data_IF_226893526440
#
_entry.id   IF_226893526440
#
_cell.length_a   1.000
_cell.length_b   1.000
_cell.length_c   1.000
_cell.angle_alpha   90.00
_cell.angle_beta   90.00
_cell.angle_gamma   90.00
#
_symmetry.space_group_name_H-M   'P 1'
#
loop_
_entity.id
_entity.type
_entity.pdbx_description
1 polymer ?
#
# COMPACT_ATOMS: atom_id res chain seq x y z
N UNK A 1 6.84 -4.60 5.47
CA UNK A 1 6.02 -5.67 5.99
C UNK A 1 4.09 -4.92 6.07
N UNK A 2 2.77 -5.46 5.62
CA UNK A 2 2.26 -4.94 6.04
C UNK A 2 1.96 -4.48 7.68
N UNK A 3 0.95 -3.49 7.90
CA UNK A 3 0.57 -3.38 9.18
C UNK A 3 -0.39 -4.34 9.73
N UNK A 4 -0.39 -4.57 11.10
CA UNK A 4 -1.78 -5.50 11.39
C UNK A 4 -2.92 -4.76 10.74
N UNK A 5 -3.85 -5.43 10.01
CA UNK A 5 -4.69 -5.15 9.49
C UNK A 5 -5.94 -5.15 10.60
N UNK A 6 -6.36 -3.43 10.99
CA UNK A 6 -7.19 -3.10 12.00
C UNK A 6 -8.91 -2.99 10.99
N UNK A 7 -8.59 -3.33 10.05
CA UNK A 7 -10.14 -3.29 9.34
C UNK A 7 -9.79 -5.03 8.59
N UNK A 8 -10.96 -5.81 8.63
CA UNK A 8 -10.97 -7.41 8.10
C UNK A 8 -12.30 -7.09 7.72
N UNK A 9 -12.48 -7.56 6.27
CA UNK A 9 -13.51 -8.06 5.64
C UNK A 9 -14.08 -9.91 5.65
N UNK A 10 -14.40 -10.68 6.09
CA UNK A 10 -15.00 -11.90 6.13
C UNK A 10 -15.60 -12.64 4.71
N UNK A 11 -14.51 -13.30 3.97
CA UNK A 11 -14.95 -14.48 2.90
C UNK A 11 -15.87 -15.14 3.38
N UNK A 12 -16.89 -15.64 3.40
CA UNK A 12 -17.88 -17.17 3.95
C UNK A 12 -17.69 -17.97 3.33
N UNK A 13 -16.82 -18.70 3.27
CA UNK A 13 -17.23 -19.73 2.02
C UNK A 13 -18.39 -20.69 2.88
N UNK A 14 -18.89 -20.58 4.25
CA UNK A 14 -20.05 -21.59 4.47
C UNK A 14 -21.21 -20.72 4.18
N UNK A 15 -21.11 -19.11 3.97
CA UNK A 15 -22.59 -18.30 3.51
C UNK A 15 -22.76 -19.19 1.95
N UNK A 16 -21.62 -19.32 1.05
CA UNK A 16 -21.66 -19.04 -0.54
C UNK A 16 -21.85 -20.55 -0.46
N UNK A 17 -21.51 -21.67 0.30
CA UNK A 17 -21.84 -22.71 -0.26
C UNK A 17 -23.56 -23.45 0.43
N UNK A 18 -24.01 -22.53 1.52
CA UNK A 18 -25.38 -23.45 2.09
C UNK A 18 -26.76 -22.12 1.84
N UNK A 19 -25.95 -20.80 1.65
CA UNK A 19 -26.95 -19.86 1.16
C UNK A 19 -27.57 -19.82 -0.10
N UNK A 20 -27.30 -20.79 -1.02
CA UNK A 20 -27.79 -20.28 -2.25
C UNK A 20 -27.61 -19.76 -3.48
N UNK A 21 -27.03 -19.08 -2.74
CA UNK A 21 -26.05 -17.81 -3.43
C UNK A 21 -26.23 -18.53 -5.23
N UNK A 22 -25.88 -19.12 -5.73
CA UNK A 22 -25.76 -19.40 -6.35
C UNK A 22 -23.98 -20.32 -6.83
N UNK A 23 -24.10 -20.85 -7.86
CA UNK A 23 -23.09 -21.71 -8.56
C UNK A 23 -21.71 -20.60 -8.66
N UNK A 24 -20.83 -20.58 -7.88
CA UNK A 24 -19.19 -19.07 -8.46
C UNK A 24 -19.70 -18.02 -7.64
N UNK A 25 -20.49 -17.69 -6.95
CA UNK A 25 -21.04 -16.56 -6.12
C UNK A 25 -20.99 -15.12 -6.96
N UNK A 26 -20.82 -15.28 -8.43
CA UNK A 26 -21.45 -14.76 -9.58
C UNK A 26 -22.56 -13.98 -9.92
N UNK A 27 -23.93 -14.35 -9.25
CA UNK A 27 -25.32 -14.01 -8.94
C UNK A 27 -25.48 -12.75 -8.70
N UNK A 28 -24.57 -12.25 -7.39
CA UNK A 28 -24.16 -11.16 -6.52
C UNK A 28 -23.38 -10.72 -6.28
N UNK A 29 -22.63 -9.50 -6.70
CA UNK A 29 -21.33 -9.01 -6.50
C UNK A 29 -21.65 -7.70 -5.31
N UNK A 30 -21.85 -8.87 -4.49
CA UNK A 30 -22.03 -7.55 -2.87
C UNK A 30 -20.81 -7.21 -2.34
N UNK A 31 -20.18 -8.32 -2.15
CA UNK A 31 -18.87 -8.48 -1.74
C UNK A 31 -17.76 -7.67 -2.32
N UNK A 32 -18.14 -7.38 -3.41
CA UNK A 32 -17.37 -6.07 -4.58
C UNK A 32 -17.83 -4.78 -3.72
N UNK A 33 -19.21 -4.67 -3.84
CA UNK A 33 -19.71 -3.36 -3.53
C UNK A 33 -19.59 -2.89 -2.17
N UNK A 34 -19.52 -3.95 -1.47
CA UNK A 34 -19.16 -3.69 0.28
C UNK A 34 -17.40 -3.56 0.36
N UNK A 35 -16.56 -3.80 -1.02
CA UNK A 35 -15.15 -3.62 -0.39
C UNK A 35 -14.75 -2.33 -1.24
N UNK A 36 -15.71 -1.88 -2.38
CA UNK A 36 -15.69 -0.35 -3.37
C UNK A 36 -16.62 0.66 -1.81
N UNK A 37 -17.32 0.56 -1.03
CA UNK A 37 -17.99 1.23 0.06
C UNK A 37 -16.37 1.29 0.72
N UNK A 38 -16.07 0.51 1.52
CA UNK A 38 -14.72 0.39 2.21
C UNK A 38 -13.78 1.31 1.75
N UNK A 39 -13.27 0.82 0.93
CA UNK A 39 -12.57 1.65 -0.28
C UNK A 39 -12.88 3.49 -0.21
N UNK A 40 -14.12 4.17 -0.06
CA UNK A 40 -14.28 5.18 -0.25
C UNK A 40 -14.34 5.77 1.14
N UNK A 41 -14.89 4.94 2.08
CA UNK A 41 -14.54 4.85 3.35
C UNK A 41 -13.31 5.14 4.00
N UNK A 42 -12.59 4.90 2.70
CA UNK A 42 -10.69 5.08 3.47
C UNK A 42 -10.39 4.23 4.07
N UNK A 43 -11.16 3.01 4.00
CA UNK A 43 -10.55 1.49 4.90
C UNK A 43 -9.58 0.92 3.83
N UNK A 44 -8.61 0.08 4.70
CA UNK A 44 -7.75 -0.74 3.99
C UNK A 44 -8.08 -2.46 4.70
N UNK A 45 -9.46 -2.83 4.06
CA UNK A 45 -9.66 -4.19 4.58
C UNK A 45 -8.35 -5.33 4.32
N UNK A 46 -8.46 -6.06 5.35
CA UNK A 46 -7.81 -7.01 4.86
C UNK A 46 -9.02 -8.95 4.64
N UNK A 47 -8.96 -9.05 3.47
CA UNK A 47 -9.64 -10.16 3.21
C UNK A 47 -9.02 -11.08 4.39
N UNK A 48 -10.28 -12.00 5.08
CA UNK A 48 -10.08 -13.20 6.05
C UNK A 48 -11.00 -14.26 5.39
N UNK A 49 -10.90 -15.23 5.81
CA UNK A 49 -11.57 -16.75 5.53
C UNK A 49 -11.75 -17.06 7.27
N UNK A 50 -13.24 -17.65 7.18
CA UNK A 50 -13.28 -18.87 8.42
C UNK A 50 -11.97 -19.07 8.96
N UNK A 51 -11.55 -19.92 8.26
CA UNK A 51 -10.27 -20.85 8.79
C UNK A 51 -9.41 -19.95 8.99
N UNK A 52 -8.97 -18.42 8.79
CA UNK A 52 -8.12 -17.57 9.53
C UNK A 52 -8.46 -17.20 10.64
N UNK A 53 -9.38 -17.12 11.18
CA UNK A 53 -10.29 -16.52 11.97
C UNK A 53 -10.07 -17.81 13.19
N UNK A 54 -10.48 -18.58 13.01
CA UNK A 54 -10.11 -19.75 14.08
C UNK A 54 -8.37 -20.10 13.96
N UNK A 55 -8.18 -20.21 13.09
CA UNK A 55 -6.03 -20.36 13.43
C UNK A 55 -5.52 -19.31 14.08
N UNK A 56 -6.02 -18.20 13.41
CA UNK A 56 -4.95 -16.81 13.79
C UNK A 56 -5.90 -15.94 14.91
N UNK A 57 -6.69 -16.22 14.94
CA UNK A 57 -7.74 -15.34 15.76
C UNK A 57 -7.79 -13.97 15.03
N UNK A 58 -8.79 -12.67 15.80
CA UNK A 58 -8.84 -11.61 15.39
C UNK A 58 -8.14 -10.42 16.13
N UNK A 59 -6.80 -11.05 16.40
CA UNK A 59 -6.21 -9.94 17.31
C UNK A 59 -5.73 -8.79 16.57
N UNK A 60 -5.74 -7.67 16.89
CA UNK A 60 -5.22 -6.30 16.46
C UNK A 60 -6.25 -5.88 15.31
N UNK A 61 -6.87 -6.62 14.98
CA UNK A 61 -8.33 -6.30 14.19
C UNK A 61 -8.92 -5.03 14.94
N UNK A 62 -9.72 -4.34 14.67
CA UNK A 62 -11.29 -3.08 15.34
C UNK A 62 -12.32 -3.06 14.77
N UNK A 63 -12.28 -3.36 13.17
CA UNK A 63 -12.99 -3.53 12.34
C UNK A 63 -13.75 -4.75 11.24
N UNK A 64 -14.97 -5.58 11.86
CA UNK A 64 -14.80 -6.61 11.10
C UNK A 64 -16.47 -6.45 10.29
N UNK A 65 -16.11 -6.41 9.27
CA UNK A 65 -17.02 -6.52 8.26
C UNK A 65 -17.53 -8.01 7.53
N UNK A 66 -18.78 -8.26 7.67
CA UNK A 66 -19.66 -9.36 7.44
C UNK A 66 -20.51 -9.40 6.22
N UNK A 67 -19.99 -9.19 4.85
CA UNK A 67 -20.99 -9.08 3.90
C UNK A 67 -21.11 -10.34 3.52
N UNK A 68 -22.90 -10.74 3.27
CA UNK A 68 -24.01 -11.88 2.67
C UNK A 68 -22.97 -12.88 4.05
N UNK A 69 -23.22 -12.78 4.98
CA UNK A 69 -22.67 -13.79 5.83
C UNK A 69 -23.90 -14.52 6.67
N UNK A 70 -24.79 -15.19 6.31
CA UNK A 70 -26.09 -15.28 6.61
C UNK A 70 -25.89 -16.96 7.02
N UNK A 71 -24.87 -17.12 6.12
CA UNK A 71 -24.81 -19.07 7.54
C UNK A 71 -23.60 -18.96 7.83
N UNK A 72 -22.72 -19.22 9.31
CA UNK A 72 -21.57 -19.26 9.70
C UNK A 72 -21.68 -20.65 10.85
N UNK A 73 -20.34 -20.95 10.47
CA UNK A 73 -19.77 -22.05 11.39
C UNK A 73 -19.88 -21.58 12.59
N UNK A 74 -20.25 -22.82 14.01
CA UNK A 74 -20.54 -22.28 15.34
C UNK A 74 -19.62 -21.23 16.14
N UNK A 75 -18.20 -22.05 15.65
CA UNK A 75 -16.88 -21.67 16.37
C UNK A 75 -16.19 -20.46 15.80
N UNK A 76 -17.05 -20.11 14.32
CA UNK A 76 -16.67 -18.36 14.41
C UNK A 76 -17.51 -17.85 14.63
N UNK A 77 -18.55 -18.37 14.77
CA UNK A 77 -19.95 -16.92 15.56
C UNK A 77 -19.36 -17.08 17.03
N UNK A 78 -18.55 -18.13 17.62
CA UNK A 78 -18.13 -17.99 19.07
C UNK A 78 -16.73 -16.95 19.09
N UNK A 79 -16.02 -16.69 18.00
CA UNK A 79 -15.30 -16.32 17.85
C UNK A 79 -15.13 -14.98 17.63
N UNK A 80 -16.25 -14.45 17.27
CA UNK A 80 -16.79 -13.38 16.48
C UNK A 80 -17.61 -12.68 18.02
N UNK A 81 -18.30 -13.29 18.53
CA UNK A 81 -19.02 -12.66 19.78
C UNK A 81 -17.85 -12.54 20.74
N UNK A 82 -16.81 -13.22 20.98
CA UNK A 82 -15.72 -12.71 21.85
C UNK A 82 -15.20 -11.59 21.16
N UNK A 83 -14.60 -11.65 19.78
CA UNK A 83 -14.35 -10.20 19.32
C UNK A 83 -15.21 -9.02 19.67
N UNK A 84 -16.47 -8.91 19.84
CA UNK A 84 -17.22 -7.75 19.81
C UNK A 84 -17.19 -7.38 21.65
N UNK A 85 -16.99 -8.69 22.23
CA UNK A 85 -16.91 -8.81 23.72
C UNK A 85 -15.79 -7.89 24.58
N UNK A 86 -14.96 -8.04 23.28
CA UNK A 86 -13.44 -7.41 23.88
C UNK A 86 -13.66 -5.88 23.30
N UNK A 87 -14.34 -5.41 22.57
CA UNK A 87 -14.95 -3.94 22.12
C UNK A 87 -14.14 -3.81 20.58
N UNK A 88 -14.12 -4.79 19.68
CA UNK A 88 -14.34 -4.96 18.06
C UNK A 88 -16.25 -4.42 17.58
N UNK A 89 -15.93 -3.67 16.82
CA UNK A 89 -17.20 -3.66 16.06
C UNK A 89 -17.34 -4.56 14.80
N UNK A 90 -18.22 -4.86 14.49
CA UNK A 90 -19.18 -5.83 13.99
C UNK A 90 -20.02 -4.85 12.65
N UNK A 91 -19.49 -5.31 11.54
CA UNK A 91 -20.26 -4.34 10.61
C UNK A 91 -21.02 -5.67 9.65
N UNK A 92 -22.32 -5.13 9.69
CA UNK A 92 -22.72 -6.29 8.62
C UNK A 92 -24.04 -5.76 7.61
N UNK A 93 -24.82 -6.78 6.84
CA UNK A 93 -25.34 -6.19 5.88
C UNK A 93 -27.11 -6.88 6.66
N UNK A 94 -27.92 -6.78 5.95
CA UNK A 94 -29.56 -7.48 5.82
C UNK A 94 -29.57 -8.68 6.02
N UNK A 95 -28.42 -9.68 5.67
CA UNK A 95 -28.64 -11.01 5.78
C UNK A 95 -27.93 -11.68 6.64
N UNK A 96 -27.20 -10.90 7.71
CA UNK A 96 -26.38 -11.37 8.30
C UNK A 96 -26.73 -12.53 9.33
N UNK A 97 -26.08 -13.59 9.52
CA UNK A 97 -26.77 -14.55 10.58
C UNK A 97 -27.13 -14.12 11.63
N UNK A 98 -28.57 -14.51 12.30
CA UNK A 98 -29.20 -14.02 13.55
C UNK A 98 -28.48 -14.09 14.63
N UNK A 99 -27.30 -14.89 14.83
CA UNK A 99 -26.74 -14.96 15.75
C UNK A 99 -25.92 -14.28 16.21
N UNK A 100 -25.57 -13.41 15.14
CA UNK A 100 -24.45 -12.14 15.33
C UNK A 100 -25.51 -11.01 15.40
N UNK A 101 -25.19 -9.73 16.05
CA UNK A 101 -25.59 -8.42 16.23
C UNK A 101 -24.81 -7.98 15.72
N UNK A 102 -24.83 -7.05 14.52
CA UNK A 102 -24.39 -5.73 13.87
C UNK A 102 -24.08 -4.79 14.91
N UNK A 103 -23.35 -3.78 15.01
CA UNK A 103 -22.95 -2.45 15.35
C UNK A 103 -23.65 -1.35 14.31
N UNK A 104 -23.30 -2.01 13.19
CA UNK A 104 -24.04 -1.39 12.14
C UNK A 104 -24.16 -1.99 10.54
N UNK A 105 -25.27 -1.69 10.06
CA UNK A 105 -25.84 -2.66 9.20
C UNK A 105 -25.83 -1.60 7.86
N UNK A 106 -24.71 -2.56 7.24
CA UNK A 106 -24.76 -1.92 5.46
C UNK A 106 -25.89 -1.94 4.71
N UNK A 107 -26.71 -0.88 4.48
CA UNK A 107 -27.84 -1.19 3.14
C UNK A 107 -27.61 -1.18 1.77
N UNK A 108 -27.33 -2.71 1.29
CA UNK A 108 -26.41 -2.82 0.03
C UNK A 108 -27.52 -2.37 -0.99
N UNK A 109 -27.55 -1.37 -1.77
CA UNK A 109 -28.52 -1.30 -3.15
C UNK A 109 -28.14 -2.11 -3.97
N UNK A 110 -29.15 -2.57 -4.70
CA UNK A 110 -28.69 -3.39 -6.25
C UNK A 110 -28.23 -2.53 -7.36
N UNK A 111 -27.25 -2.62 -8.23
CA UNK A 111 -27.00 -1.64 -9.18
C UNK A 111 -28.23 -1.71 -10.25
N UNK A 112 -27.87 -0.10 -11.04
CA UNK A 112 -29.03 0.45 -11.77
C UNK A 112 -28.44 -0.05 -12.85
N UNK A 113 -28.98 0.91 -14.01
CA UNK A 113 -28.60 0.83 -14.99
C UNK A 113 -27.70 1.90 -15.47
N UNK A 114 -27.10 2.88 -14.78
CA UNK A 114 -26.26 3.70 -14.85
C UNK A 114 -25.43 3.69 -13.74
N UNK A 115 -23.77 3.58 -14.53
CA UNK A 115 -22.44 3.00 -13.46
C UNK A 115 -22.51 4.46 -12.61
N UNK A 116 -22.39 5.67 -13.40
CA UNK A 116 -22.33 6.94 -12.37
C UNK A 116 -22.93 7.17 -11.54
N UNK A 117 -24.41 6.73 -11.60
CA UNK A 117 -25.11 6.78 -10.67
C UNK A 117 -25.04 5.61 -9.27
N UNK A 118 -24.70 4.59 -9.88
CA UNK A 118 -24.16 3.40 -8.81
C UNK A 118 -23.18 3.68 -7.78
N UNK A 119 -22.45 4.25 -8.42
CA UNK A 119 -20.87 4.99 -8.37
C UNK A 119 -21.52 6.17 -6.83
N UNK A 120 -22.21 6.94 -7.66
CA UNK A 120 -22.75 8.00 -6.27
C UNK A 120 -23.02 6.90 -5.43
N UNK A 121 -24.52 6.10 -5.46
CA UNK A 121 -24.78 5.57 -4.24
C UNK A 121 -23.98 4.62 -3.67
N UNK A 122 -23.49 4.58 -3.91
CA UNK A 122 -22.20 3.23 -2.89
C UNK A 122 -20.87 3.97 -2.06
N UNK A 123 -20.77 5.79 -3.08
CA UNK A 123 -20.12 6.92 -2.58
C UNK A 123 -20.59 6.91 -0.93
N UNK A 124 -22.35 7.32 -1.54
CA UNK A 124 -22.66 8.32 -0.25
C UNK A 124 -23.08 7.25 0.81
N UNK A 125 -22.96 5.88 0.61
CA UNK A 125 -23.21 5.00 1.57
C UNK A 125 -21.42 5.27 2.49
N UNK A 126 -20.50 5.10 1.77
CA UNK A 126 -19.49 5.29 2.51
C UNK A 126 -19.19 6.23 3.17
N UNK A 127 -19.39 7.55 2.72
CA UNK A 127 -19.85 8.75 3.43
C UNK A 127 -20.43 8.71 4.87
N UNK A 128 -21.58 7.77 4.72
CA UNK A 128 -22.56 7.56 6.21
C UNK A 128 -21.90 7.16 6.99
N UNK A 129 -21.47 5.24 6.39
CA UNK A 129 -20.53 4.40 7.44
C UNK A 129 -19.52 5.39 7.90
N UNK A 130 -18.57 6.30 7.56
CA UNK A 130 -17.11 6.78 7.81
C UNK A 130 -17.65 7.86 9.02
N UNK A 131 -18.62 8.54 8.88
CA UNK A 131 -19.42 9.85 9.95
C UNK A 131 -19.65 8.86 11.33
N UNK A 132 -20.53 7.65 10.88
CA UNK A 132 -20.63 6.92 12.18
C UNK A 132 -19.29 6.50 12.49
N UNK A 133 -18.32 5.60 11.75
CA UNK A 133 -17.17 5.04 12.23
C UNK A 133 -16.22 6.37 13.19
N UNK A 134 -16.37 7.47 13.12
CA UNK A 134 -15.60 8.78 13.50
C UNK A 134 -15.60 8.78 14.99
N UNK A 135 -16.76 7.80 15.50
CA UNK A 135 -16.94 7.78 17.26
C UNK A 135 -15.97 6.55 17.86
N UNK A 136 -15.60 5.59 16.88
CA UNK A 136 -15.22 4.60 17.37
C UNK A 136 -13.89 4.13 16.77
N UNK A 137 -13.54 5.03 15.67
CA UNK A 137 -12.54 4.12 14.34
C UNK A 137 -11.63 5.83 13.85
N UNK A 138 -10.26 5.35 14.09
CA UNK A 138 -8.96 6.50 13.87
C UNK A 138 -8.32 5.63 12.61
N UNK A 139 -8.08 6.46 11.74
CA UNK A 139 -7.43 6.30 10.13
C UNK A 139 -6.03 6.45 10.57
N UNK A 140 -5.86 5.53 10.04
CA UNK A 140 -3.61 5.67 10.19
C UNK A 140 -3.90 6.47 9.21
N UNK A 141 -3.94 6.28 8.07
CA UNK A 141 -3.67 7.16 6.47
C UNK A 141 -5.40 7.61 6.28
N UNK A 142 -5.24 8.94 6.27
CA UNK A 142 -6.45 9.28 5.21
C UNK A 142 -6.13 10.60 4.21
N UNK A 143 -7.37 10.27 3.20
CA UNK A 143 -7.11 11.73 2.08
C UNK A 143 -8.38 12.34 2.32
N UNK A 144 -8.42 13.64 1.52
CA UNK A 144 -9.58 14.30 1.13
C UNK A 144 -10.46 13.81 0.03
N UNK A 145 -10.10 12.97 -0.22
CA UNK A 145 -10.95 12.62 -1.72
C UNK A 145 -10.65 10.97 -1.29
N UNK A 146 -12.19 10.60 -1.52
CA UNK A 146 -12.54 9.64 -1.92
C UNK A 146 -12.39 8.56 -2.93
N UNK A 147 -12.07 8.57 -3.86
CA UNK A 147 -10.80 8.92 -5.22
C UNK A 147 -9.81 8.25 -5.10
N UNK A 148 -9.46 8.66 -3.82
CA UNK A 148 -7.66 8.06 -3.93
C UNK A 148 -7.22 6.99 -2.75
N UNK A 149 -7.21 6.06 -3.41
CA UNK A 149 -7.07 4.63 -3.04
C UNK A 149 -5.21 4.57 -2.01
N UNK A 150 -5.62 4.75 -0.79
CA UNK A 150 -3.98 4.78 0.31
C UNK A 150 -3.96 3.00 0.21
N UNK A 151 -2.39 3.27 0.47
CA UNK A 151 -1.67 1.66 1.15
C UNK A 151 -1.11 2.18 1.81
N UNK A 152 -0.90 1.31 3.06
CA UNK A 152 0.25 1.71 4.39
C UNK A 152 1.34 0.77 3.83
N UNK A 153 2.20 0.70 4.11
CA UNK A 153 3.25 -0.48 4.50
C UNK A 153 4.13 0.12 6.26
N UNK A 154 4.80 -0.45 6.69
CA UNK A 154 5.70 -0.50 7.34
C UNK A 154 7.00 -1.06 7.28
N UNK A 155 8.14 -0.27 7.61
CA UNK A 155 9.19 -0.95 7.69
C UNK A 155 10.27 -0.57 8.84
N UNK A 156 10.54 -0.92 10.03
CA UNK A 156 11.35 0.01 11.17
C UNK A 156 10.42 1.31 11.24
N UNK A 157 11.43 2.24 11.27
CA UNK A 157 10.64 3.15 11.63
C UNK A 157 10.04 3.63 10.26
N UNK A 158 9.86 3.30 9.70
CA UNK A 158 9.67 4.04 8.18
C UNK A 158 8.26 3.40 8.17
N UNK A 159 7.48 4.19 6.93
CA UNK A 159 6.11 4.36 6.88
C UNK A 159 6.07 4.82 5.10
N UNK A 160 5.55 3.61 4.48
CA UNK A 160 5.01 3.94 2.96
C UNK A 160 3.97 3.70 2.47
N UNK A 161 3.54 4.95 1.99
CA UNK A 161 2.27 5.63 1.52
C UNK A 161 2.12 5.53 0.12
N UNK A 162 1.11 4.16 -0.29
CA UNK A 162 1.47 4.40 -1.61
C UNK A 162 -0.12 5.03 -1.90
N UNK A 163 -0.25 6.04 -3.02
CA UNK A 163 -1.43 6.89 -3.61
C UNK A 163 -1.92 6.65 -4.96
N UNK A 164 -3.02 5.91 -4.86
CA UNK A 164 -3.35 6.00 -6.35
C UNK A 164 -4.57 6.54 -6.90
N UNK A 165 -4.81 7.45 -7.91
CA UNK A 165 -5.55 8.03 -8.14
C UNK A 165 -7.04 7.02 -9.05
N UNK A 166 -7.88 6.94 -8.69
CA UNK A 166 -9.07 5.80 -9.35
C UNK A 166 -10.32 6.74 -9.87
N UNK A 167 -9.53 8.12 -9.88
CA UNK A 167 -10.97 9.09 -10.04
C UNK A 167 -11.01 8.84 -11.34
N UNK A 168 -12.76 8.59 -11.93
CA UNK A 168 -12.73 8.35 -13.25
C UNK A 168 -14.47 8.64 -13.68
N UNK A 169 -14.65 8.35 -14.59
CA UNK A 169 -16.13 9.10 -15.33
C UNK A 169 -16.31 7.47 -15.86
N UNK A 170 -17.48 6.80 -15.71
CA UNK A 170 -18.13 5.73 -16.00
C UNK A 170 -19.46 6.70 -17.56
N UNK A 171 -19.29 5.58 -18.30
CA UNK A 171 -20.32 5.73 -19.62
C UNK A 171 -21.08 4.29 -19.31
N UNK A 172 -22.22 4.41 -20.50
CA UNK A 172 -23.15 3.61 -20.17
C UNK A 172 -22.65 2.02 -19.75
N UNK A 173 -23.23 1.07 -19.50
CA UNK A 173 -23.06 -0.45 -19.59
C UNK A 173 -23.33 -0.90 -20.90
N UNK A 174 -22.48 -1.69 -21.86
CA UNK A 174 -22.18 -1.87 -22.69
C UNK A 174 -21.95 -3.18 -22.80
N UNK A 175 -22.58 -3.48 -24.07
CA UNK A 175 -22.41 -5.57 -24.41
C UNK A 175 -23.29 -6.36 -23.14
N UNK A 176 -23.21 -7.62 -23.13
CA UNK A 176 -24.11 -8.88 -22.58
C UNK A 176 -23.29 -8.63 -21.12
N UNK A 177 -22.03 -8.34 -20.64
CA UNK A 177 -21.57 -8.06 -19.19
C UNK A 177 -21.50 -6.96 -18.73
N UNK A 178 -22.35 -5.96 -18.86
CA UNK A 178 -22.24 -4.70 -18.64
C UNK A 178 -21.11 -3.87 -18.23
N UNK A 179 -20.10 -4.12 -19.04
CA UNK A 179 -18.98 -3.26 -19.34
C UNK A 179 -19.39 -1.74 -19.53
N UNK A 180 -18.26 -0.63 -18.65
CA UNK A 180 -18.34 0.33 -18.65
C UNK A 180 -17.04 1.01 -19.69
N UNK A 181 -17.19 2.04 -19.83
CA UNK A 181 -16.24 3.00 -20.90
C UNK A 181 -16.12 4.00 -19.85
N UNK A 182 -14.47 3.82 -19.03
CA UNK A 182 -13.87 4.25 -17.95
C UNK A 182 -13.25 5.64 -18.63
N UNK A 183 -13.04 6.60 -18.28
CA UNK A 183 -12.26 7.57 -18.55
C UNK A 183 -11.73 8.03 -17.26
N UNK A 184 -10.53 8.40 -16.71
CA UNK A 184 -9.78 8.65 -15.91
C UNK A 184 -9.57 10.04 -16.11
N UNK A 185 -9.54 10.58 -14.39
CA UNK A 185 -9.38 12.03 -14.06
C UNK A 185 -8.39 12.48 -13.37
N UNK A 186 -7.95 13.76 -13.80
CA UNK A 186 -6.34 14.66 -12.58
C UNK A 186 -7.52 14.15 -11.04
N UNK A 187 -6.52 14.20 -10.28
CA UNK A 187 -7.04 14.49 -8.97
C UNK A 187 -6.20 15.07 -8.13
N UNK A 188 -6.21 16.08 -6.98
CA UNK A 188 -5.65 16.94 -6.29
C UNK A 188 -6.31 16.57 -4.63
N UNK A 189 -5.62 15.99 -3.61
CA UNK A 189 -5.67 15.32 -2.46
C UNK A 189 -4.67 15.83 -1.43
N UNK A 190 -5.19 16.38 0.13
CA UNK A 190 -4.69 16.33 0.70
C UNK A 190 -4.45 15.03 1.31
N UNK A 191 -3.19 14.19 1.70
CA UNK A 191 -3.20 13.30 2.70
C UNK A 191 -2.36 13.39 3.72
N UNK A 192 -3.17 12.70 4.92
CA UNK A 192 -2.94 12.79 5.91
C UNK A 192 -2.44 11.06 7.17
N UNK A 193 -1.14 11.35 7.73
CA UNK A 193 -0.52 10.31 8.17
C UNK A 193 -0.60 10.43 9.79
N UNK A 194 -1.22 9.76 10.78
CA UNK A 194 -1.40 9.70 12.30
C UNK A 194 0.06 9.13 12.66
N UNK A 195 0.47 10.12 12.21
CA UNK A 195 2.32 10.02 13.14
C UNK A 195 2.98 11.63 13.56
N UNK A 196 3.11 11.80 13.99
CA UNK A 196 3.80 13.02 15.07
C UNK A 196 5.30 12.95 14.73
N UNK A 197 4.99 14.21 13.46
CA UNK A 197 6.88 14.80 13.01
C UNK A 197 7.41 13.45 11.80
N UNK A 198 8.28 13.86 11.56
CA UNK A 198 8.57 13.29 10.61
C UNK A 198 9.25 14.07 8.95
N UNK A 199 9.71 13.46 7.98
CA UNK A 199 9.89 14.21 6.72
C UNK A 199 9.24 12.88 5.78
N UNK A 200 8.93 13.72 4.82
CA UNK A 200 8.35 12.47 3.51
C UNK A 200 8.79 12.95 2.37
N UNK A 201 9.20 12.03 1.51
CA UNK A 201 9.58 11.97 0.42
C UNK A 201 8.60 11.44 -0.52
N UNK A 202 8.48 11.82 -1.90
CA UNK A 202 8.17 11.54 -2.97
C UNK A 202 8.98 10.60 -4.03
N UNK A 203 9.17 9.32 -3.72
CA UNK A 203 9.76 8.46 -4.04
C UNK A 203 9.78 8.07 -5.94
N UNK A 204 8.41 8.57 -6.50
CA UNK A 204 8.31 9.28 -7.70
C UNK A 204 9.04 10.13 -8.61
N UNK A 205 8.85 11.44 -7.99
CA UNK A 205 9.66 12.42 -8.09
C UNK A 205 10.88 12.72 -7.68
N UNK A 206 11.27 11.50 -6.59
CA UNK A 206 12.75 11.74 -5.71
C UNK A 206 13.15 12.92 -5.19
N UNK A 207 12.14 13.47 -4.84
CA UNK A 207 12.58 14.84 -3.70
C UNK A 207 11.82 15.08 -2.30
N UNK A 208 11.94 15.69 -1.34
CA UNK A 208 11.55 15.75 -0.19
C UNK A 208 9.73 16.67 -0.77
N UNK A 209 8.90 16.50 0.30
CA UNK A 209 7.61 17.12 0.24
C UNK A 209 7.46 17.95 1.29
N UNK A 210 6.71 18.98 0.96
CA UNK A 210 6.84 19.78 1.83
C UNK A 210 5.23 18.96 3.15
N UNK A 211 6.13 18.73 4.10
CA UNK A 211 4.86 18.14 4.79
C UNK A 211 4.15 19.37 6.49
N UNK A 212 3.30 19.48 6.46
CA UNK A 212 2.48 20.52 7.77
C UNK A 212 2.75 19.42 9.34
N UNK A 213 2.89 19.45 10.42
CA UNK A 213 2.89 18.89 11.63
C UNK A 213 2.00 19.38 12.17
N UNK A 214 0.69 18.82 12.12
CA UNK A 214 -1.03 19.03 13.02
C UNK A 214 -0.72 17.80 13.94
N UNK A 215 -1.91 18.27 14.93
CA UNK A 215 -2.24 17.86 16.14
C UNK A 215 -2.58 15.98 15.78
N UNK A 216 -3.40 15.82 14.75
CA UNK A 216 -3.72 14.67 14.01
C UNK A 216 -3.06 14.32 13.37
N UNK A 217 -1.42 14.29 12.97
CA UNK A 217 -0.41 14.02 12.37
C UNK A 217 -0.02 14.39 11.44
N UNK A 218 1.11 14.19 10.47
CA UNK A 218 1.92 14.55 9.19
C UNK A 218 0.48 14.66 8.21
N UNK A 219 0.27 15.89 7.41
CA UNK A 219 -0.07 16.36 6.35
C UNK A 219 0.57 16.93 5.55
N UNK A 220 0.36 16.62 3.73
CA UNK A 220 0.49 16.79 2.34
C UNK A 220 0.11 16.87 1.44
N UNK A 221 0.10 17.64 0.53
CA UNK A 221 -0.70 17.63 -0.78
C UNK A 221 0.19 16.84 -1.68
N UNK A 222 -1.02 16.33 -2.35
CA UNK A 222 -0.87 15.96 -3.60
C UNK A 222 -1.16 15.92 -4.95
N UNK A 223 -0.87 15.96 -5.94
CA UNK A 223 -1.39 16.30 -7.42
C UNK A 223 -1.10 14.41 -7.99
N UNK A 224 -2.48 13.65 -8.58
CA UNK A 224 -2.27 12.76 -9.65
C UNK A 224 -3.11 13.20 -10.64
N UNK A 225 -2.21 12.49 -11.87
CA UNK A 225 -2.81 12.63 -12.83
C UNK A 225 -4.19 11.40 -13.26
N UNK A 226 -4.35 11.22 -14.42
CA UNK A 226 -5.22 9.72 -14.52
C UNK A 226 -4.52 8.84 -14.06
N UNK A 227 -5.29 8.09 -13.06
CA UNK A 227 -4.64 6.64 -13.12
C UNK A 227 -3.52 6.14 -12.21
N UNK A 228 -3.14 7.56 -12.01
CA UNK A 228 -1.28 7.88 -11.37
C UNK A 228 -1.44 7.14 -10.26
N UNK A 229 0.03 6.95 -9.91
CA UNK A 229 0.22 6.05 -8.57
C UNK A 229 1.55 6.96 -8.20
N UNK A 230 1.72 7.28 -6.62
CA UNK A 230 2.72 7.55 -5.84
C UNK A 230 3.24 7.04 -4.84
N UNK A 231 4.97 7.11 -4.64
CA UNK A 231 4.65 6.56 -3.29
C UNK A 231 5.44 7.47 -2.44
N UNK A 232 4.80 7.50 -1.27
CA UNK A 232 6.02 8.04 -0.42
C UNK A 232 6.80 7.72 1.02
N UNK A 233 7.74 7.57 1.32
CA UNK A 233 8.49 7.56 2.06
C UNK A 233 8.13 8.26 3.21
N UNK A 234 8.12 7.83 4.32
CA UNK A 234 7.91 9.00 5.78
C UNK A 234 8.85 8.41 6.78
N UNK A 235 9.82 8.97 7.27
CA UNK A 235 10.56 8.46 7.96
C UNK A 235 10.71 9.81 9.38
N UNK A 236 11.44 9.21 10.37
CA UNK A 236 11.76 10.11 11.55
C UNK A 236 12.96 11.12 11.21
N UNK A 237 13.91 10.88 10.33
CA UNK A 237 15.04 11.80 10.04
C UNK A 237 15.21 12.27 8.43
N UNK A 238 15.69 12.80 8.27
CA UNK A 238 16.49 13.63 6.85
C UNK A 238 17.45 12.79 6.32
N UNK A 239 17.23 12.66 5.32
CA UNK A 239 18.57 11.90 4.27
C UNK A 239 19.48 13.17 4.06
N UNK A 240 20.73 12.68 4.64
CA UNK A 240 21.58 13.56 4.90
C UNK A 240 22.64 13.03 3.68
N UNK A 241 23.06 12.24 2.86
CA UNK A 241 24.05 11.55 2.22
C UNK A 241 24.38 10.41 1.75
N UNK A 242 24.71 10.02 0.31
CA UNK A 242 25.35 8.76 0.14
C UNK A 242 26.78 8.65 0.63
N UNK A 243 27.07 7.25 1.42
CA UNK A 243 28.24 7.42 1.03
C UNK A 243 28.59 5.44 0.51
N UNK A 244 30.04 5.67 0.18
CA UNK A 244 30.24 4.23 -1.29
C UNK A 244 31.76 4.09 -0.65
N UNK A 245 31.73 2.92 -0.71
CA UNK A 245 32.97 1.81 -0.21
C UNK A 245 32.66 1.10 -1.49
N UNK A 246 33.97 0.87 -1.84
CA UNK A 246 34.18 -0.40 -3.16
C UNK A 246 35.70 -1.06 -3.24
N UNK A 247 35.86 -2.45 -3.63
CA UNK A 247 37.19 -2.63 -4.03
C UNK A 247 37.65 -1.97 -5.21
N UNK A 248 38.99 -1.04 -5.16
CA UNK A 248 39.36 -0.40 -5.88
C UNK A 248 40.13 -1.00 -7.21
N UNK A 249 40.34 -1.98 -7.24
CA UNK A 249 40.92 -3.20 -8.09
C UNK A 249 40.17 -4.30 -8.06
N UNK A 250 39.89 -5.12 -9.48
CA UNK A 250 39.86 -6.57 -9.28
C UNK A 250 40.28 -7.02 -11.12
N UNK A 251 41.09 -8.55 -10.62
CA UNK A 251 40.97 -9.03 -12.02
C UNK A 251 40.07 -9.22 -12.94
N UNK A 252 40.27 -9.79 -14.42
CA UNK A 252 39.32 -10.59 -14.86
C UNK A 252 38.76 -11.79 -14.01
N UNK A 253 37.65 -12.20 -14.39
CA UNK A 253 37.55 -13.36 -13.29
C UNK A 253 37.00 -13.29 -12.06
N UNK A 254 37.69 -11.79 -11.48
CA UNK A 254 37.90 -11.56 -10.33
C UNK A 254 36.44 -11.10 -10.17
N UNK A 255 36.16 -10.09 -8.25
CA UNK A 255 34.88 -9.78 -7.74
C UNK A 255 35.01 -8.65 -7.49
N UNK A 256 34.87 -7.53 -7.52
CA UNK A 256 34.06 -6.10 -6.77
C UNK A 256 33.06 -6.62 -5.69
N UNK A 257 33.53 -5.94 -4.49
CA UNK A 257 32.71 -5.53 -3.57
C UNK A 257 31.99 -3.68 -3.40
N UNK A 258 30.73 -3.75 -3.54
CA UNK A 258 30.12 -2.53 -3.43
C UNK A 258 29.60 -2.57 -2.25
N UNK A 259 29.67 -1.23 -1.06
CA UNK A 259 28.99 -1.34 -0.11
C UNK A 259 29.02 0.62 0.08
N UNK A 260 27.45 0.52 -0.31
CA UNK A 260 26.69 2.09 -0.31
C UNK A 260 25.80 2.14 1.04
N UNK A 261 26.06 3.36 1.64
CA UNK A 261 25.14 3.55 2.88
C UNK A 261 24.57 5.01 2.58
N UNK A 262 22.84 4.78 2.77
CA UNK A 262 22.38 6.20 3.07
C UNK A 262 22.36 6.91 4.24
N UNK A 263 22.71 8.01 4.56
CA UNK A 263 23.14 8.42 6.26
C UNK A 263 22.02 9.67 5.79
N UNK A 264 21.78 9.97 7.47
CA UNK A 264 21.10 11.01 7.94
C UNK A 264 22.09 11.92 8.12
N UNK A 265 21.59 13.48 8.54
CA UNK A 265 22.23 14.48 8.76
C UNK A 265 23.45 14.46 9.85
N UNK A 266 23.61 13.61 10.59
CA UNK A 266 24.58 13.06 11.62
C UNK A 266 25.16 12.11 11.28
N UNK A 267 25.62 11.56 9.99
CA UNK A 267 26.40 10.67 9.27
C UNK A 267 25.84 9.22 10.11
N UNK A 268 24.91 9.07 10.55
CA UNK A 268 24.35 7.50 10.93
C UNK A 268 23.20 6.87 10.23
N UNK A 269 23.80 5.71 10.12
CA UNK A 269 22.85 5.00 9.14
C UNK A 269 21.32 5.36 9.16
N UNK A 270 20.64 5.63 8.17
CA UNK A 270 19.27 6.07 7.75
C UNK A 270 18.07 4.71 8.04
N UNK A 271 16.90 4.77 8.88
CA UNK A 271 16.74 3.72 9.63
C UNK A 271 15.12 3.45 8.71
N UNK A 272 15.41 3.26 7.54
CA UNK A 272 14.23 2.77 6.46
C UNK A 272 15.15 2.15 5.38
N UNK A 273 14.23 1.21 4.69
CA UNK A 273 14.70 0.86 3.72
C UNK A 273 14.52 1.39 2.42
N UNK A 274 15.47 2.16 1.63
CA UNK A 274 15.72 3.35 0.73
C UNK A 274 16.15 2.26 -0.61
N UNK A 275 15.25 2.67 -1.48
CA UNK A 275 15.69 2.16 -2.97
C UNK A 275 16.62 3.19 -3.61
N UNK A 276 18.12 2.12 -4.21
CA UNK A 276 19.19 2.68 -5.27
C UNK A 276 19.16 2.12 -6.14
N UNK A 277 19.28 2.91 -7.20
CA UNK A 277 19.60 2.59 -8.30
C UNK A 277 21.55 2.29 -8.31
N UNK A 278 21.91 1.32 -8.32
CA UNK A 278 23.43 1.00 -8.54
C UNK A 278 23.46 0.87 -10.40
N UNK A 279 24.36 1.81 -10.90
CA UNK A 279 24.82 1.98 -12.25
C UNK A 279 26.61 1.49 -12.33
N UNK A 280 26.63 -0.28 -12.87
CA UNK A 280 27.74 -0.25 -13.12
C UNK A 280 28.44 -0.19 -14.41
N UNK A 281 29.28 0.73 -15.10
CA UNK A 281 28.94 0.76 -16.44
C UNK A 281 31.05 0.76 -16.95
N UNK A 282 30.77 0.06 -18.04
CA UNK A 282 32.47 -0.54 -18.33
C UNK A 282 33.06 1.03 -18.84
N UNK A 283 34.50 1.16 -19.15
CA UNK A 283 35.16 1.86 -19.55
C UNK A 283 34.59 2.05 -21.15
N UNK A 284 33.55 1.52 -22.01
CA UNK A 284 32.89 1.60 -23.05
C UNK A 284 31.70 2.45 -23.10
N UNK A 285 30.98 3.08 -21.63
CA UNK A 285 30.19 3.80 -21.55
C UNK A 285 29.17 2.57 -20.93
N UNK A 286 29.02 1.03 -21.65
CA UNK A 286 28.09 0.29 -21.46
C UNK A 286 27.43 0.02 -20.37
N UNK A 287 26.36 -0.15 -19.60
CA UNK A 287 25.86 -0.90 -18.65
C UNK A 287 26.11 -1.96 -18.36
N UNK A 288 26.71 -2.89 -17.21
CA UNK A 288 26.60 -4.40 -17.15
C UNK A 288 25.50 -4.57 -16.80
N UNK A 289 25.46 -6.07 -16.71
CA UNK A 289 24.33 -6.75 -15.89
C UNK A 289 24.33 -6.71 -14.25
N UNK A 290 24.90 -6.29 -13.72
CA UNK A 290 25.48 -5.36 -12.73
C UNK A 290 24.71 -4.39 -12.26
N UNK A 291 23.67 -3.71 -13.09
CA UNK A 291 23.06 -2.58 -13.26
C UNK A 291 21.99 -2.71 -12.58
N UNK A 292 21.27 -2.04 -11.55
CA UNK A 292 19.48 -2.20 -11.14
C UNK A 292 19.51 -1.61 -10.09
N UNK A 293 18.28 -1.72 -9.23
CA UNK A 293 17.43 -1.21 -8.46
C UNK A 293 18.13 -2.28 -7.48
N UNK A 294 18.39 -1.65 -6.15
CA UNK A 294 18.54 -2.57 -5.20
C UNK A 294 17.90 -1.81 -3.83
N UNK A 295 17.66 -2.77 -2.59
CA UNK A 295 17.13 -2.04 -1.43
C UNK A 295 18.01 -1.71 -0.60
N UNK A 296 18.73 -0.79 0.09
CA UNK A 296 19.31 -0.11 0.65
C UNK A 296 18.83 -0.74 2.26
N UNK A 297 19.03 -1.61 2.82
CA UNK A 297 18.11 -2.18 4.20
C UNK A 297 18.31 -1.36 5.53
N UNK A 298 18.27 -0.93 5.98
CA UNK A 298 18.20 0.10 7.14
C UNK A 298 19.46 1.07 6.46
N UNK A 299 19.36 1.59 5.71
CA UNK A 299 20.38 2.59 4.97
C UNK A 299 21.53 1.70 4.23
N UNK A 300 21.29 0.62 4.60
CA UNK A 300 22.73 -0.52 3.61
C UNK A 300 22.60 -1.28 2.49
N UNK A 301 23.50 -1.38 1.99
CA UNK A 301 23.84 -1.55 0.37
C UNK A 301 24.85 -2.54 0.21
N UNK A 302 24.85 -3.67 0.33
CA UNK A 302 25.93 -4.68 -0.33
C UNK A 302 25.63 -5.63 -1.04
N UNK A 303 26.40 -5.38 -2.32
CA UNK A 303 26.33 -5.63 -3.59
C UNK A 303 27.58 -6.33 -3.96
N UNK A 304 27.64 -7.19 -4.95
CA UNK A 304 28.30 -7.85 -5.39
C UNK A 304 28.70 -8.09 -6.75
N UNK A 305 29.85 -7.71 -7.92
CA UNK A 305 30.08 -7.77 -8.87
C UNK A 305 30.94 -8.65 -9.18
N UNK A 306 30.92 -9.60 -10.33
CA UNK A 306 31.48 -11.19 -10.87
C UNK A 306 32.49 -10.40 -11.88
N UNK A 307 33.44 -9.87 -11.98
CA UNK A 307 34.20 -9.38 -13.42
C UNK A 307 34.18 -11.01 -14.70
N UNK A 308 33.57 -10.66 -15.51
CA UNK A 308 33.39 -11.63 -16.41
C UNK A 308 34.46 -11.75 -17.32
N UNK A 309 35.35 -13.30 -17.70
CA UNK A 309 35.99 -13.38 -18.73
C UNK A 309 36.29 -12.44 -19.88
N UNK A 310 35.18 -11.65 -20.28
CA UNK A 310 35.12 -10.88 -21.12
C UNK A 310 34.92 -9.42 -21.05
N UNK A 311 35.06 -9.05 -20.04
CA UNK A 311 34.71 -7.79 -19.37
C UNK A 311 36.08 -6.99 -20.11
N UNK A 312 35.67 -5.73 -20.05
CA UNK A 312 36.89 -4.60 -20.38
C UNK A 312 37.87 -4.60 -19.67
N UNK A 313 39.15 -4.74 -19.83
CA UNK A 313 39.80 -4.20 -19.01
C UNK A 313 39.96 -2.57 -18.96
N UNK A 314 40.12 -1.68 -17.64
CA UNK A 314 40.09 -0.41 -17.54
C UNK A 314 39.34 0.15 -16.91
N UNK A 315 39.39 1.15 -16.58
CA UNK A 315 38.21 2.21 -15.25
C UNK A 315 37.00 2.25 -15.56
N UNK A 316 36.32 1.20 -14.76
CA UNK A 316 35.03 1.32 -14.82
C UNK A 316 34.17 2.71 -13.47
N UNK A 317 32.94 2.77 -13.90
CA UNK A 317 32.61 3.61 -13.40
C UNK A 317 31.40 3.16 -12.61
N UNK A 318 31.28 3.35 -11.06
CA UNK A 318 30.02 2.98 -10.19
C UNK A 318 28.90 4.52 -9.71
N UNK A 319 28.17 4.20 -10.29
CA UNK A 319 27.28 5.38 -10.20
C UNK A 319 25.89 4.84 -9.45
N UNK A 320 26.12 5.74 -8.23
CA UNK A 320 24.77 5.67 -7.16
C UNK A 320 23.66 6.28 -7.30
N UNK A 321 22.46 5.98 -6.71
CA UNK A 321 21.20 7.05 -6.84
C UNK A 321 20.74 6.70 -5.83
N UNK A 322 20.17 7.17 -4.61
CA UNK A 322 19.16 7.02 -3.49
C UNK A 322 18.01 7.54 -4.55
N UNK A 323 16.86 7.02 -4.45
CA UNK A 323 15.77 7.44 -4.97
C UNK A 323 14.35 8.23 -4.16
N UNK A 324 14.98 8.70 -2.98
CA UNK A 324 13.72 9.25 -1.82
C UNK A 324 14.52 10.78 -1.79
N UNK A 325 15.46 11.20 -1.81
CA UNK A 325 15.57 12.99 -2.19
C UNK A 325 16.71 12.84 -3.50
N UNK A 326 16.69 11.81 -4.23
CA UNK A 326 17.58 12.19 -4.98
C UNK A 326 19.37 11.98 -5.71
N UNK A 327 19.71 11.94 -4.35
CA UNK A 327 20.99 12.12 -4.32
C UNK A 327 22.13 11.37 -5.07
N UNK A 328 22.90 11.64 -5.74
CA UNK A 328 24.29 10.62 -6.69
C UNK A 328 25.44 11.07 -5.83
N UNK A 329 26.00 10.07 -6.26
CA UNK A 329 27.71 9.13 -5.62
C UNK A 329 28.03 8.69 -7.01
N UNK A 330 29.24 9.15 -7.57
CA UNK A 330 30.51 8.27 -7.97
C UNK A 330 31.38 7.82 -7.36
N UNK A 331 31.98 6.52 -7.58
CA UNK A 331 32.94 5.84 -7.74
C UNK A 331 33.26 5.45 -8.63
N UNK A 332 34.29 4.27 -8.92
CA UNK A 332 35.53 3.77 -9.74
C UNK A 332 36.43 2.69 -8.93
N UNK A 333 36.53 1.71 -10.28
CA UNK A 333 36.83 0.80 -9.86
C UNK A 333 38.18 0.45 -11.29
N UNK A 334 39.14 -0.65 -11.35
CA UNK A 334 40.21 -1.02 -12.48
C UNK A 334 39.86 -2.64 -12.46
N UNK A 335 39.36 -2.96 -13.90
CA UNK A 335 39.78 -4.27 -14.16
C UNK A 335 40.99 -4.54 -14.52
N UNK A 336 42.11 -5.30 -14.48
CA UNK A 336 43.53 -5.72 -15.15
C UNK A 336 43.04 -6.93 -15.50
#
# INVERSE_FOLDING_TARGET
>A
EDPPADVALLESFTSQMFAGRGTYGWGRSWEADVHLILQWARLQPKILYEETILRDGLEGCRVLVLPGCDVLPRDVVEAIRRFQASGGVVIGDEDLCPAIRADYVLKIRRRTEKADADKAALQAQAEELRQWLKSCYSWPVDSSEPDVVLRRRVAGEAEYIFAINDRRTYGDYVGHHGRVMETGLPCSATVRLRRQGGVVYDLVARRQVVATCEPEGLRWEVQLGPGEGKVFLVCPREIGGLQLANTPEAPVGGRVCIDVRVVDREGRDFPAVVPIYLGIIDPAGKESEGTGFYPACQGKLSARYEVAPNDLAGKWTIRVQELASGQELVGHFVVR
#
